data_IF_294121705681
#
_entry.id   IF_294121705681
#
_cell.length_a   1.000
_cell.length_b   1.000
_cell.length_c   1.000
_cell.angle_alpha   90.00
_cell.angle_beta   90.00
_cell.angle_gamma   90.00
#
_symmetry.space_group_name_H-M   'P 1'
#
loop_
_entity.id
_entity.type
_entity.pdbx_description
1 polymer ?
#
# COMPACT_ATOMS: atom_id res chain seq x y z
N UNK A 1 7.12 0.72 14.22
CA UNK A 1 6.41 0.01 14.12
C UNK A 1 6.35 -0.83 15.87
N UNK A 2 4.63 -1.07 16.39
CA UNK A 2 4.55 -1.76 17.84
C UNK A 2 4.37 -3.00 17.09
N UNK A 3 3.99 -3.58 18.13
CA UNK A 3 3.84 -5.30 18.00
C UNK A 3 2.67 -5.42 17.67
N UNK A 4 1.56 -4.87 17.69
CA UNK A 4 0.21 -4.64 17.13
C UNK A 4 0.22 -4.43 15.83
N UNK A 5 0.92 -3.59 15.22
CA UNK A 5 1.17 -2.69 13.64
C UNK A 5 1.88 -4.60 13.32
N UNK A 6 2.56 -4.72 13.83
CA UNK A 6 2.98 -5.85 13.23
C UNK A 6 2.45 -7.04 12.54
N UNK A 7 1.84 -7.35 13.74
CA UNK A 7 0.79 -8.46 13.73
C UNK A 7 -0.42 -8.02 12.57
N UNK A 8 -0.47 -6.65 12.64
CA UNK A 8 -1.78 -6.46 11.45
C UNK A 8 -1.48 -6.02 10.32
N UNK A 9 -0.24 -5.56 10.09
CA UNK A 9 0.11 -5.55 8.96
C UNK A 9 -0.09 -6.58 7.89
N UNK A 10 0.17 -8.09 8.09
CA UNK A 10 -0.30 -9.46 7.10
C UNK A 10 -1.21 -9.46 6.93
N UNK A 11 -2.52 -8.81 7.34
CA UNK A 11 -3.99 -8.91 7.33
C UNK A 11 -4.00 -8.11 6.44
N UNK A 12 -3.57 -6.93 6.51
CA UNK A 12 -3.88 -5.74 5.36
C UNK A 12 -2.89 -6.28 4.16
N UNK A 13 -2.04 -6.71 4.03
CA UNK A 13 -1.29 -7.50 3.21
C UNK A 13 -2.13 -8.55 2.07
N UNK A 14 -2.87 -9.17 2.73
CA UNK A 14 -3.21 -10.70 2.03
C UNK A 14 -4.95 -10.03 1.56
N UNK A 15 -5.57 -8.73 2.42
CA UNK A 15 -6.96 -8.03 1.70
C UNK A 15 -6.61 -7.73 0.80
N UNK A 16 -5.37 -6.91 0.71
CA UNK A 16 -5.30 -6.25 -0.86
C UNK A 16 -4.52 -6.90 -1.45
N UNK A 17 -3.65 -7.80 -1.57
CA UNK A 17 -3.28 -9.17 -2.73
C UNK A 17 -4.69 -9.96 -3.00
N UNK A 18 -5.76 -10.02 -2.60
CA UNK A 18 -6.60 -10.83 -3.13
C UNK A 18 -7.73 -10.02 -3.69
N UNK A 19 -7.53 -8.32 -3.17
CA UNK A 19 -8.56 -7.70 -4.25
C UNK A 19 -7.76 -7.26 -5.29
N UNK A 20 -6.50 -7.07 -5.82
CA UNK A 20 -5.77 -7.14 -6.59
C UNK A 20 -6.04 -7.95 -7.92
N UNK A 21 -5.68 -9.09 -6.78
CA UNK A 21 -5.42 -10.69 -7.78
C UNK A 21 -6.82 -10.59 -8.91
N UNK A 22 -7.78 -9.54 -8.75
CA UNK A 22 -9.02 -9.70 -9.92
C UNK A 22 -8.84 -8.84 -11.12
N UNK A 23 -7.56 -8.24 -11.00
CA UNK A 23 -7.41 -7.48 -12.54
C UNK A 23 -6.10 -7.41 -13.36
N UNK A 24 -5.71 -8.15 -14.05
CA UNK A 24 -4.81 -8.53 -14.79
C UNK A 24 -4.24 -7.55 -15.68
N UNK A 25 -3.00 -6.73 -15.39
CA UNK A 25 -2.17 -5.78 -15.69
C UNK A 25 -3.08 -4.25 -15.83
N UNK A 26 -3.15 -4.33 -14.32
CA UNK A 26 -4.27 -2.83 -13.88
C UNK A 26 -3.00 -1.72 -14.13
N UNK A 27 -4.38 -0.33 -14.28
CA UNK A 27 -3.68 0.33 -14.19
C UNK A 27 -3.81 0.92 -12.95
N UNK A 28 -2.78 2.57 -12.87
CA UNK A 28 -2.84 3.10 -11.24
C UNK A 28 -4.25 3.20 -11.01
N UNK A 29 -5.05 4.01 -11.81
CA UNK A 29 -6.41 3.96 -11.37
C UNK A 29 -7.41 2.93 -11.23
N UNK A 30 -7.54 1.65 -11.40
CA UNK A 30 -7.91 0.48 -11.38
C UNK A 30 -7.42 0.23 -9.94
N UNK A 31 -6.09 0.30 -9.25
CA UNK A 31 -5.18 -0.28 -8.23
C UNK A 31 -5.59 0.74 -7.09
N UNK A 32 -6.18 2.29 -7.42
CA UNK A 32 -6.63 3.43 -6.66
C UNK A 32 -8.11 3.00 -5.71
N UNK A 33 -8.67 2.36 -6.88
CA UNK A 33 -10.45 2.20 -7.01
C UNK A 33 -10.49 1.10 -6.54
N UNK A 34 -9.39 -0.24 -6.60
CA UNK A 34 -9.55 -1.46 -5.94
C UNK A 34 -9.43 -1.48 -4.19
N UNK A 35 -8.23 -0.35 -4.10
CA UNK A 35 -8.03 0.25 -2.48
C UNK A 35 -9.14 1.13 -1.81
N UNK A 36 -9.83 1.72 -2.63
CA UNK A 36 -11.08 2.49 -2.04
C UNK A 36 -12.06 1.63 -1.75
N UNK A 37 -12.60 0.58 -2.73
CA UNK A 37 -13.36 -0.52 -2.78
C UNK A 37 -12.91 -1.30 -1.20
N UNK A 38 -11.90 -1.73 -1.11
CA UNK A 38 -11.78 -1.54 0.32
C UNK A 38 -12.05 -0.93 1.56
N UNK A 39 -12.20 0.16 1.63
CA UNK A 39 -12.51 1.28 2.12
C UNK A 39 -11.17 1.85 2.97
N UNK A 40 -9.84 2.22 2.15
CA UNK A 40 -8.78 3.04 2.46
C UNK A 40 -9.29 3.84 2.06
N UNK A 41 -9.53 5.63 2.35
CA UNK A 41 -9.84 6.92 1.59
C UNK A 41 -8.54 7.40 1.06
N UNK A 42 -8.84 8.42 0.40
CA UNK A 42 -8.17 8.60 -1.13
C UNK A 42 -6.87 9.31 -0.69
N UNK A 43 -6.92 10.38 0.61
CA UNK A 43 -5.64 11.04 0.64
C UNK A 43 -4.71 9.62 1.99
N UNK A 44 -4.76 8.45 2.12
CA UNK A 44 -3.91 7.76 2.34
C UNK A 44 -3.17 6.63 1.29
N UNK A 45 -4.28 6.96 0.28
CA UNK A 45 -3.36 5.99 -1.10
C UNK A 45 -2.82 7.03 -2.20
N UNK A 46 -1.43 6.36 -2.25
CA UNK A 46 -0.39 7.26 -3.11
C UNK A 46 -0.44 6.46 -3.92
N UNK A 47 -0.93 6.22 -5.45
CA UNK A 47 -0.34 5.69 -6.80
C UNK A 47 -0.23 6.28 -8.22
N UNK A 48 1.63 6.26 -7.89
CA UNK A 48 2.33 7.29 -8.84
C UNK A 48 1.64 6.79 -10.05
N UNK A 49 1.22 8.03 -10.88
CA UNK A 49 0.61 7.73 -12.92
C UNK A 49 2.17 7.58 -13.48
N UNK A 50 2.41 6.45 -14.22
CA UNK A 50 3.08 6.49 -15.20
C UNK A 50 4.22 5.52 -15.30
N UNK A 51 4.14 4.22 -15.59
CA UNK A 51 5.50 3.85 -16.24
C UNK A 51 4.55 2.48 -16.92
N UNK A 52 5.27 1.92 -17.50
CA UNK A 52 4.86 0.90 -18.59
C UNK A 52 6.01 -0.30 -17.08
N UNK A 53 4.78 -0.92 -17.24
CA UNK A 53 5.31 -2.00 -16.15
C UNK A 53 4.17 -2.25 -14.51
N UNK A 54 5.01 -2.79 -13.35
CA UNK A 54 3.97 -3.24 -12.11
C UNK A 54 3.61 -1.23 -11.62
N UNK A 55 2.47 -1.60 -11.19
CA UNK A 55 1.52 -0.74 -10.92
C UNK A 55 2.48 -0.55 -9.34
N UNK A 56 3.18 0.30 -8.99
CA UNK A 56 3.64 0.92 -7.73
C UNK A 56 2.20 1.28 -6.87
N UNK A 57 2.30 1.51 -5.44
CA UNK A 57 1.17 2.30 -4.87
C UNK A 57 1.65 2.07 -3.44
N UNK A 58 1.51 3.21 -2.58
CA UNK A 58 2.13 2.68 -1.01
C UNK A 58 0.92 3.55 -0.42
N UNK A 59 0.14 2.65 0.90
CA UNK A 59 -0.61 3.05 2.01
C UNK A 59 -0.35 3.82 3.23
N UNK A 60 -0.92 4.77 3.48
CA UNK A 60 -0.52 5.52 4.96
C UNK A 60 -1.45 4.78 6.32
N UNK A 61 -1.18 3.85 6.96
CA UNK A 61 -1.97 3.17 7.61
C UNK A 61 -2.20 3.86 9.03
N UNK A 62 -1.49 5.03 9.17
CA UNK A 62 -1.19 5.52 10.39
C UNK A 62 -2.29 5.94 11.25
N UNK A 63 -2.50 5.49 12.37
CA UNK A 63 -3.98 5.81 13.20
C UNK A 63 -3.48 6.29 14.28
N UNK A 64 -3.47 7.64 14.50
CA UNK A 64 -3.12 8.79 15.96
C UNK A 64 -1.27 8.47 15.99
N UNK A 65 -0.65 8.34 16.88
CA UNK A 65 0.92 8.15 16.76
C UNK A 65 1.32 6.85 16.05
N UNK A 66 0.67 6.35 15.61
CA UNK A 66 0.46 4.96 15.00
C UNK A 66 1.88 5.42 13.34
N UNK A 67 2.87 4.09 13.27
CA UNK A 67 3.90 4.31 12.31
C UNK A 67 3.37 3.69 10.98
N UNK A 68 2.65 2.63 11.32
CA UNK A 68 2.07 1.69 10.03
C UNK A 68 2.07 2.37 8.79
N UNK A 69 3.44 2.01 7.68
CA UNK A 69 3.37 2.39 6.38
C UNK A 69 3.01 1.17 5.05
N UNK A 70 2.31 0.75 4.22
CA UNK A 70 2.57 -0.19 2.80
C UNK A 70 3.03 0.26 2.12
N UNK A 71 4.12 0.01 0.89
CA UNK A 71 4.45 0.10 -0.06
C UNK A 71 4.28 -1.11 -0.93
N UNK A 72 3.61 -0.86 -1.83
CA UNK A 72 3.34 -1.96 -3.00
C UNK A 72 3.57 -2.18 -4.13
N UNK A 73 3.43 -3.06 -5.09
CA UNK A 73 3.63 -3.85 -6.59
C UNK A 73 3.00 -4.20 -6.96
N UNK A 74 2.39 -3.95 -7.96
CA UNK A 74 1.36 -5.61 -8.72
C UNK A 74 1.61 -4.84 -10.07
N UNK A 75 1.09 -6.27 -11.02
CA UNK A 75 0.75 -6.60 -12.03
C UNK A 75 -0.62 -7.32 -12.27
N UNK A 76 -1.28 -7.53 -10.60
CA UNK A 76 -2.42 -7.95 -11.40
C UNK A 76 -2.63 -9.37 -10.84
N UNK A 77 -1.77 -10.18 -11.76
CA UNK A 77 -0.99 -11.32 -11.52
C UNK A 77 0.06 -11.80 -10.13
N UNK A 78 0.71 -10.63 -9.89
CA UNK A 78 1.46 -10.50 -8.88
C UNK A 78 1.83 -9.52 -7.97
N UNK A 79 1.47 -9.23 -6.81
CA UNK A 79 1.56 -8.53 -5.81
C UNK A 79 2.55 -9.01 -5.00
N UNK A 80 3.30 -7.70 -4.60
CA UNK A 80 4.37 -7.67 -3.74
C UNK A 80 4.13 -6.79 -2.53
N UNK A 81 3.96 -6.63 -0.81
CA UNK A 81 3.66 -5.76 -0.06
C UNK A 81 4.95 -6.02 0.90
N UNK A 82 5.13 -4.62 1.34
CA UNK A 82 5.98 -4.81 2.40
C UNK A 82 5.29 -3.50 3.26
N UNK A 83 5.39 -3.60 4.43
CA UNK A 83 5.39 -3.06 5.66
C UNK A 83 6.40 -2.30 6.40
N UNK A 84 6.57 -1.12 6.44
CA UNK A 84 7.56 0.07 7.47
C UNK A 84 6.91 0.61 8.29
N UNK A 85 7.65 1.46 9.09
CA UNK A 85 7.94 2.23 9.93
C UNK A 85 7.88 3.64 9.17
N UNK A 86 6.51 4.81 9.42
CA UNK A 86 6.91 6.41 8.84
C UNK A 86 6.98 7.15 10.08
N UNK A 87 7.68 8.37 10.24
CA UNK A 87 7.62 8.80 11.36
C UNK A 87 6.03 9.77 11.01
N UNK A 88 5.33 10.36 12.03
CA UNK A 88 3.90 11.21 11.64
C UNK A 88 4.36 12.53 10.75
N UNK A 89 5.52 13.08 10.78
CA UNK A 89 6.26 14.02 10.31
C UNK A 89 6.84 13.86 8.40
N UNK A 90 6.76 12.29 8.14
CA UNK A 90 7.13 12.42 6.82
C UNK A 90 5.82 11.53 6.24
N UNK A 91 5.58 11.95 4.66
CA UNK A 91 4.61 11.35 3.67
C UNK A 91 5.30 9.59 4.05
N UNK A 92 4.24 8.53 3.99
CA UNK A 92 4.90 7.26 3.61
C UNK A 92 5.72 7.18 2.46
N UNK A 93 4.91 7.62 1.38
CA UNK A 93 5.98 7.16 -0.18
C UNK A 93 7.48 8.11 0.21
N UNK A 94 7.67 9.08 0.97
CA UNK A 94 9.05 9.83 0.87
C UNK A 94 10.09 9.09 1.93
N UNK A 95 9.41 8.01 2.86
CA UNK A 95 10.51 7.45 3.83
C UNK A 95 11.68 6.80 3.04
N UNK A 96 12.98 7.45 3.31
CA UNK A 96 14.02 6.19 2.77
C UNK A 96 13.48 4.50 3.08
N UNK A 97 13.65 4.23 2.79
CA UNK A 97 13.94 2.68 2.93
C UNK A 97 15.34 2.04 3.01
N UNK A 98 16.06 1.59 4.31
CA UNK A 98 17.50 0.94 3.38
C UNK A 98 17.25 -0.55 3.57
N UNK A 99 16.92 -1.23 2.08
CA UNK A 99 17.36 -2.37 1.37
C UNK A 99 18.20 -3.67 2.64
#
# INVERSE_FOLDING_TARGET
MSSAEKCEAPLHVDRITKALKKNPDPTAAQVAKALHGLGYIEERVHTPRGTAGPVEFTLDLRVMDGQLCLSGSTTGTRTIIEAYGGSPEVECQDVRRTS
#
